data_IF_079292037714
#
_entry.id   IF_079292037714
#
_cell.length_a   1.000
_cell.length_b   1.000
_cell.length_c   1.000
_cell.angle_alpha   90.00
_cell.angle_beta   90.00
_cell.angle_gamma   90.00
#
_symmetry.space_group_name_H-M   'P 1'
#
loop_
_entity.id
_entity.type
_entity.pdbx_description
1 polymer ?
#
# COMPACT_ATOMS: atom_id res chain seq x y z
N UNK A 1 -2.35 -14.38 7.51
CA UNK A 1 -1.23 -13.83 7.53
C UNK A 1 -1.04 -12.42 7.64
N UNK A 2 -0.11 -11.68 8.75
CA UNK A 2 -0.08 -10.66 9.18
C UNK A 2 -0.08 -9.59 8.23
N UNK A 3 0.22 -8.32 7.88
CA UNK A 3 0.87 -7.43 7.35
C UNK A 3 1.06 -6.51 8.02
N UNK A 4 2.37 -5.60 8.70
CA UNK A 4 2.74 -5.00 9.42
C UNK A 4 3.42 -4.11 8.75
N UNK A 5 2.94 -2.58 8.73
CA UNK A 5 3.34 -1.32 8.02
C UNK A 5 4.35 -0.33 9.13
N UNK A 6 5.43 -0.24 8.64
CA UNK A 6 6.58 0.59 9.92
C UNK A 6 7.19 1.68 9.02
N UNK A 7 7.73 2.56 9.64
CA UNK A 7 8.66 3.14 8.93
C UNK A 7 10.32 2.95 9.29
N UNK A 8 10.52 3.32 8.23
CA UNK A 8 12.38 2.41 8.16
C UNK A 8 13.26 4.11 8.13
N UNK A 9 14.13 4.03 9.06
CA UNK A 9 15.54 4.69 9.01
C UNK A 9 16.30 4.43 7.53
N UNK A 10 16.44 5.41 6.68
CA UNK A 10 17.24 5.02 5.44
C UNK A 10 18.22 5.43 5.29
N UNK A 11 19.74 4.71 5.54
CA UNK A 11 21.10 4.73 5.39
C UNK A 11 20.98 5.67 3.89
N UNK A 12 22.14 6.25 3.69
CA UNK A 12 22.26 7.08 2.48
C UNK A 12 22.51 6.17 1.25
N UNK A 13 21.03 5.85 0.95
CA UNK A 13 20.67 5.45 -0.33
C UNK A 13 19.13 5.35 -0.21
N UNK A 14 18.04 6.00 -0.77
CA UNK A 14 16.68 6.66 -0.70
C UNK A 14 16.36 5.32 -1.46
N UNK A 15 15.86 4.56 -0.80
CA UNK A 15 15.08 3.06 -0.72
C UNK A 15 13.60 3.96 -0.51
N UNK A 16 12.79 3.79 -1.72
CA UNK A 16 11.62 4.63 -1.54
C UNK A 16 10.53 3.89 -0.54
N UNK A 17 10.57 2.12 -0.55
CA UNK A 17 9.63 1.61 -0.21
C UNK A 17 10.67 -0.22 0.04
N UNK A 18 9.77 -0.91 1.00
CA UNK A 18 10.78 -2.17 1.41
C UNK A 18 8.99 -3.06 1.17
N UNK A 19 9.36 -3.87 0.59
CA UNK A 19 8.48 -5.34 1.10
C UNK A 19 9.49 -6.44 1.11
N UNK A 20 9.46 -6.56 2.76
CA UNK A 20 9.73 -8.06 3.64
C UNK A 20 8.75 -9.15 3.55
N UNK A 21 8.97 -10.63 2.82
CA UNK A 21 8.13 -11.62 3.32
C UNK A 21 8.86 -12.84 4.10
N UNK A 22 7.79 -12.88 5.04
CA UNK A 22 7.96 -14.05 6.03
C UNK A 22 7.01 -14.98 5.76
N UNK A 23 7.36 -16.52 6.91
CA UNK A 23 6.53 -17.44 6.48
C UNK A 23 4.74 -16.98 7.23
N UNK A 24 5.14 -15.68 8.34
CA UNK A 24 3.66 -15.63 8.98
C UNK A 24 3.25 -14.41 8.95
N UNK A 25 4.26 -13.19 8.53
CA UNK A 25 3.60 -11.73 8.33
C UNK A 25 4.61 -11.33 7.20
N UNK A 26 4.06 -10.35 6.51
CA UNK A 26 4.63 -9.13 5.87
C UNK A 26 5.09 -8.08 6.29
N UNK A 27 6.25 -7.32 6.37
CA UNK A 27 6.41 -6.45 6.65
C UNK A 27 6.39 -5.10 5.54
N UNK A 28 5.90 -4.31 5.79
CA UNK A 28 5.64 -3.31 4.44
C UNK A 28 6.05 -2.28 5.36
N UNK A 29 7.48 -1.44 4.50
CA UNK A 29 8.13 -0.23 5.30
C UNK A 29 8.18 0.97 4.22
N UNK A 30 7.90 2.08 4.30
CA UNK A 30 8.60 3.06 4.10
C UNK A 30 9.31 3.85 4.32
N UNK A 31 10.37 4.54 3.53
CA UNK A 31 11.02 5.41 4.18
C UNK A 31 10.82 7.01 5.01
N UNK A 32 11.50 7.14 6.32
CA UNK A 32 10.89 7.55 7.28
C UNK A 32 11.22 9.25 7.07
N UNK A 33 12.02 9.61 5.72
CA UNK A 33 12.75 10.56 4.86
C UNK A 33 11.60 11.09 3.16
N UNK A 34 10.44 9.97 3.38
CA UNK A 34 10.03 10.00 2.39
C UNK A 34 8.74 11.39 2.13
N UNK A 35 8.59 12.27 1.35
CA UNK A 35 7.90 13.40 1.76
C UNK A 35 6.42 12.74 1.49
N UNK A 36 5.43 13.41 2.30
CA UNK A 36 3.91 13.01 2.44
C UNK A 36 3.46 12.84 1.30
N UNK A 37 3.46 13.80 0.19
CA UNK A 37 2.33 13.03 -0.84
C UNK A 37 2.94 11.81 -1.63
N UNK A 38 4.27 11.68 -0.93
CA UNK A 38 5.07 10.10 -2.35
C UNK A 38 4.86 8.74 -1.03
N UNK A 39 4.43 8.76 0.23
CA UNK A 39 4.09 7.66 0.94
C UNK A 39 3.06 6.88 0.41
N UNK A 40 2.05 7.40 0.19
CA UNK A 40 1.37 6.59 -0.72
C UNK A 40 1.41 5.91 -1.75
N UNK A 41 1.92 6.46 -2.54
CA UNK A 41 2.62 5.82 -3.82
C UNK A 41 3.18 3.95 -3.31
N UNK A 42 4.37 4.73 -2.59
CA UNK A 42 5.11 4.21 -1.89
C UNK A 42 4.41 2.62 -2.10
N UNK A 43 3.50 3.13 -0.61
CA UNK A 43 2.73 1.67 0.12
C UNK A 43 1.77 1.34 -0.95
N UNK A 44 1.62 1.77 -2.00
CA UNK A 44 0.57 1.13 -2.92
C UNK A 44 1.35 0.51 -3.96
N UNK A 45 2.90 0.69 -3.90
CA UNK A 45 3.38 -0.10 -4.90
C UNK A 45 3.75 -0.96 -4.19
N UNK A 46 4.50 -1.29 -2.81
CA UNK A 46 4.42 -2.41 -2.65
C UNK A 46 3.59 -3.45 -2.05
N UNK A 47 2.00 -2.70 -1.98
CA UNK A 47 1.00 -3.38 -1.96
C UNK A 47 0.67 -4.38 -3.28
N UNK A 48 1.10 -3.69 -4.11
CA UNK A 48 1.01 -4.00 -5.37
C UNK A 48 1.93 -5.42 -5.77
N UNK A 49 3.22 -5.15 -4.89
CA UNK A 49 4.01 -6.75 -4.93
C UNK A 49 3.46 -7.79 -3.99
N UNK A 50 2.79 -7.35 -3.05
CA UNK A 50 2.12 -8.29 -2.41
C UNK A 50 1.05 -8.81 -2.76
N UNK A 51 0.01 -8.16 -3.69
CA UNK A 51 -1.33 -8.72 -4.13
C UNK A 51 -0.75 -9.66 -5.04
N UNK A 52 -0.14 -9.06 -6.14
CA UNK A 52 0.22 -9.71 -7.14
C UNK A 52 1.61 -11.04 -7.23
N UNK A 53 1.42 -11.25 -5.30
CA UNK A 53 2.89 -12.20 -4.94
C UNK A 53 3.78 -12.26 -5.85
N UNK A 54 4.53 -11.30 -5.74
CA UNK A 54 5.59 -11.13 -5.98
C UNK A 54 6.68 -11.43 -5.09
N UNK A 55 7.73 -11.42 -4.94
CA UNK A 55 8.62 -11.67 -4.02
C UNK A 55 9.03 -10.61 -2.90
N UNK A 56 8.65 -9.18 -3.07
CA UNK A 56 9.72 -8.10 -2.75
C UNK A 56 10.79 -7.70 -2.98
N UNK A 57 11.77 -7.30 -2.08
CA UNK A 57 12.85 -7.19 -1.46
C UNK A 57 13.49 -8.08 -0.69
N UNK A 58 12.59 -8.64 0.18
CA UNK A 58 13.27 -9.81 0.89
C UNK A 58 12.10 -10.96 1.20
N UNK A 59 12.74 -12.06 0.73
CA UNK A 59 11.52 -13.74 1.43
C UNK A 59 12.74 -14.09 2.15
N UNK A 60 12.05 -14.41 3.45
CA UNK A 60 13.02 -15.02 4.70
C UNK A 60 14.34 -14.98 4.76
N UNK A 61 14.43 -13.47 5.22
CA UNK A 61 15.70 -13.22 5.25
C UNK A 61 17.08 -13.05 4.34
N UNK A 62 16.10 -13.55 2.65
CA UNK A 62 17.06 -13.80 2.04
C UNK A 62 16.88 -12.65 0.78
N UNK A 63 17.86 -11.67 0.29
CA UNK A 63 17.30 -10.63 -0.81
C UNK A 63 16.61 -10.97 -1.95
N UNK A 64 15.71 -10.78 -2.61
CA UNK A 64 14.93 -11.31 -3.60
C UNK A 64 15.37 -10.01 -4.50
N UNK A 65 14.95 -10.05 -5.74
CA UNK A 65 14.98 -8.79 -7.29
C UNK A 65 13.43 -9.73 -7.61
N UNK A 66 12.90 -8.74 -7.75
CA UNK A 66 11.31 -8.45 -7.74
C UNK A 66 11.62 -8.65 -9.79
N UNK A 67 12.94 -8.00 -10.48
CA UNK A 67 12.45 -7.98 -11.61
C UNK A 67 11.76 -7.14 -12.57
N UNK A 68 12.72 -6.88 -13.97
CA UNK A 68 11.87 -5.51 -14.48
C UNK A 68 10.41 -5.48 -14.07
N UNK A 69 9.85 -6.86 -14.82
CA UNK A 69 8.11 -6.79 -15.35
C UNK A 69 7.73 -6.36 -14.12
N UNK A 70 8.09 -6.91 -13.18
CA UNK A 70 7.38 -7.37 -11.68
C UNK A 70 7.64 -5.84 -11.19
N UNK A 71 8.42 -5.14 -10.98
CA UNK A 71 8.43 -3.62 -11.04
C UNK A 71 7.59 -2.89 -11.62
N UNK A 72 7.18 -3.27 -12.78
CA UNK A 72 5.89 -2.38 -14.13
C UNK A 72 4.62 -2.85 -13.18
N UNK A 73 4.60 -4.16 -13.19
CA UNK A 73 3.29 -4.08 -12.67
C UNK A 73 2.84 -3.97 -11.34
N UNK A 74 3.76 -3.80 -10.77
CA UNK A 74 3.55 -3.40 -8.88
C UNK A 74 3.27 -1.90 -9.17
N UNK A 75 3.96 -0.95 -10.31
CA UNK A 75 3.65 0.15 -10.44
C UNK A 75 2.48 0.71 -10.92
N UNK A 76 2.09 0.02 -12.21
CA UNK A 76 0.63 0.16 -12.78
C UNK A 76 -0.56 -0.18 -11.59
N UNK A 77 -0.30 -1.18 -10.92
CA UNK A 77 -0.97 -1.27 -9.67
C UNK A 77 -1.11 0.24 -8.94
N UNK A 78 -0.65 0.68 -8.63
CA UNK A 78 -0.26 1.70 -7.58
C UNK A 78 -1.31 2.68 -8.41
N UNK A 79 -1.00 2.71 -9.41
CA UNK A 79 -1.22 3.75 -10.21
C UNK A 79 -2.56 3.73 -10.40
N UNK A 80 -3.26 2.35 -10.81
CA UNK A 80 -4.74 2.05 -10.83
C UNK A 80 -5.39 2.49 -9.47
N UNK A 81 -4.65 1.89 -8.27
CA UNK A 81 -5.21 1.81 -6.81
C UNK A 81 -5.46 3.38 -6.59
N UNK A 82 -4.50 3.84 -6.81
CA UNK A 82 -4.62 5.59 -5.97
C UNK A 82 -5.53 6.30 -7.23
N UNK A 83 -6.06 6.02 -8.45
CA UNK A 83 -6.93 6.69 -9.27
C UNK A 83 -7.75 6.21 -8.86
N UNK A 84 -8.57 4.77 -8.21
CA UNK A 84 -9.66 4.28 -7.51
C UNK A 84 -9.78 4.70 -6.05
N UNK A 85 -8.85 5.29 -4.62
CA UNK A 85 -8.84 5.86 -4.19
C UNK A 85 -8.79 6.88 -4.34
N UNK A 86 -8.67 8.06 -4.77
CA UNK A 86 -8.99 9.00 -5.57
C UNK A 86 -10.65 9.63 -6.04
N UNK A 87 -10.58 8.54 -6.56
CA UNK A 87 -12.36 8.71 -7.31
C UNK A 87 -13.35 8.09 -6.10
N UNK A 88 -12.66 6.97 -5.49
CA UNK A 88 -13.87 7.24 -4.25
C UNK A 88 -14.08 8.21 -3.25
N UNK A 89 -13.03 9.00 -2.84
CA UNK A 89 -12.96 9.84 -2.24
C UNK A 89 -13.86 10.74 -2.65
N UNK A 90 -13.49 11.64 -4.19
CA UNK A 90 -14.42 12.79 -4.42
C UNK A 90 -15.89 12.43 -4.41
N UNK A 91 -16.15 11.01 -4.54
CA UNK A 91 -17.39 10.62 -4.35
C UNK A 91 -18.19 10.35 -3.51
N UNK A 92 -17.34 10.60 -2.15
CA UNK A 92 -17.74 10.17 -0.65
C UNK A 92 -17.41 12.05 0.14
N UNK A 93 -16.29 12.81 -0.81
CA UNK A 93 -16.83 14.18 -0.10
C UNK A 93 -17.87 14.69 -0.78
N UNK A 94 -18.99 14.54 -1.88
CA UNK A 94 -20.14 14.92 -2.36
C UNK A 94 -21.46 14.13 -1.34
N UNK A 95 -21.05 13.59 -0.85
CA UNK A 95 -21.49 12.96 0.02
C UNK A 95 -21.86 13.08 1.50
N UNK A 96 -20.72 13.92 2.12
CA UNK A 96 -20.76 14.56 3.60
C UNK A 96 -20.34 13.23 4.33
N UNK A 97 -20.21 11.91 3.87
CA UNK A 97 -19.75 11.02 4.65
C UNK A 97 -18.48 11.75 5.82
N UNK A 98 -18.70 11.09 7.59
CA UNK A 98 -17.24 11.61 8.33
C UNK A 98 -16.15 11.19 7.78
N UNK A 99 -15.43 12.03 7.91
CA UNK A 99 -14.14 11.49 7.44
C UNK A 99 -13.14 9.90 8.13
N UNK A 100 -12.84 9.43 7.97
CA UNK A 100 -12.68 7.97 8.71
C UNK A 100 -12.32 6.44 8.34
N UNK A 101 -12.72 5.73 8.92
CA UNK A 101 -12.88 4.41 8.43
C UNK A 101 -14.21 4.15 7.65
N UNK A 102 -15.35 4.77 8.14
CA UNK A 102 -16.23 4.19 6.79
C UNK A 102 -16.28 4.90 5.48
N UNK A 103 -15.26 5.96 5.18
CA UNK A 103 -15.08 6.28 4.04
C UNK A 103 -14.06 5.35 3.02
N UNK A 104 -13.00 5.41 3.83
CA UNK A 104 -12.28 3.85 3.32
C UNK A 104 -13.28 2.91 2.93
N UNK A 105 -13.60 2.51 3.71
CA UNK A 105 -14.55 1.47 3.57
C UNK A 105 -15.88 1.18 2.05
N UNK A 106 -16.56 2.30 2.51
CA UNK A 106 -17.26 2.64 1.20
C UNK A 106 -16.45 2.99 -0.35
N UNK A 107 -15.36 3.60 -0.11
CA UNK A 107 -14.18 3.87 -1.39
C UNK A 107 -13.98 2.61 -2.07
N UNK A 108 -13.79 1.54 -1.28
CA UNK A 108 -13.76 -0.02 -1.97
C UNK A 108 -15.08 -0.91 -2.27
N UNK A 109 -16.21 -0.06 -2.34
CA UNK A 109 -17.22 -0.46 -2.45
C UNK A 109 -18.03 -1.63 -1.17
N UNK A 110 -17.53 -1.69 0.03
CA UNK A 110 -17.67 -2.57 0.96
C UNK A 110 -19.40 -2.11 1.25
N UNK A 111 -20.32 -3.02 1.20
CA UNK A 111 -21.33 -2.62 1.21
C UNK A 111 -22.01 -1.67 2.48
N UNK A 112 -22.74 -0.53 2.42
CA UNK A 112 -23.00 -0.11 3.54
C UNK A 112 -23.88 -0.47 4.93
N UNK A 113 -24.63 -1.49 4.46
CA UNK A 113 -25.11 -2.06 6.03
C UNK A 113 -23.72 -2.91 6.86
N UNK A 114 -22.80 -2.87 6.23
CA UNK A 114 -21.60 -3.60 7.25
C UNK A 114 -20.56 -2.64 7.70
N UNK A 115 -20.63 -1.29 7.13
CA UNK A 115 -19.76 -0.53 7.50
C UNK A 115 -20.39 1.03 9.17
N UNK A 116 -21.40 0.35 9.72
CA UNK A 116 -21.55 0.65 10.77
C UNK A 116 -20.54 0.66 12.11
N UNK A 117 -20.00 1.39 12.65
CA UNK A 117 -19.22 1.54 13.59
C UNK A 117 -19.59 0.94 14.96
N UNK A 118 -18.96 -0.18 15.07
CA UNK A 118 -19.51 -0.93 16.97
C UNK A 118 -18.39 -0.69 17.28
#
# INVERSE_FOLDING_TARGET
MTVVLGRMLTGRSGTSGLLVRMRTECLLGVAAAAVPAHVYHIVFHEVGHWVLDHPGDYVCSRRTSTGYQREIDAEQFAHLLQAHVRAGTTRHRDRQLPPGRTALRAAFGARHHLCADG
#
